data_IF_470192027346
#
_entry.id   IF_470192027346
#
_cell.length_a   1.000
_cell.length_b   1.000
_cell.length_c   1.000
_cell.angle_alpha   90.00
_cell.angle_beta   90.00
_cell.angle_gamma   90.00
#
_symmetry.space_group_name_H-M   'P 1'
#
loop_
_entity.id
_entity.type
_entity.pdbx_description
1 polymer ?
#
# COMPACT_ATOMS: atom_id res chain seq x y z
N UNK A 1 -2.14 20.88 -2.71
CA UNK A 1 -1.10 21.19 -1.68
C UNK A 1 -1.64 22.16 -0.64
N UNK A 2 -1.81 21.95 0.54
CA UNK A 2 -2.56 21.90 1.74
C UNK A 2 -1.51 23.24 2.34
N UNK A 3 -0.51 23.00 2.52
CA UNK A 3 0.88 23.97 3.60
C UNK A 3 1.97 23.40 2.92
N UNK A 4 3.20 24.45 3.17
CA UNK A 4 4.15 24.36 2.75
C UNK A 4 5.11 25.37 3.82
N UNK A 5 6.41 24.64 5.04
CA UNK A 5 7.07 25.16 5.67
C UNK A 5 8.00 24.50 5.58
N UNK A 6 9.17 25.59 6.24
CA UNK A 6 10.26 25.27 6.41
C UNK A 6 11.06 24.46 7.32
N UNK A 7 11.76 23.44 7.19
CA UNK A 7 12.29 22.27 8.01
C UNK A 7 13.72 22.50 8.25
N UNK A 8 13.93 21.81 9.53
CA UNK A 8 15.54 22.01 9.04
C UNK A 8 15.93 20.95 8.68
N UNK A 9 17.95 21.16 8.43
CA UNK A 9 18.31 20.73 8.21
C UNK A 9 18.26 18.85 7.52
N UNK A 10 18.32 18.46 8.49
CA UNK A 10 18.25 17.37 9.00
C UNK A 10 17.07 16.40 8.42
N UNK A 11 15.93 16.95 8.30
CA UNK A 11 14.77 16.39 8.13
C UNK A 11 14.41 16.14 6.49
N UNK A 12 14.27 14.58 6.47
CA UNK A 12 13.87 14.08 4.81
C UNK A 12 12.91 13.76 4.83
N UNK A 13 12.17 14.25 3.70
CA UNK A 13 10.47 13.80 3.46
C UNK A 13 10.38 12.44 3.36
N UNK A 14 11.47 11.53 2.80
CA UNK A 14 11.05 10.17 2.85
C UNK A 14 11.45 9.49 3.68
N UNK A 15 12.72 9.75 4.54
CA UNK A 15 12.87 9.08 5.27
C UNK A 15 12.59 9.49 6.92
N UNK A 16 12.54 10.78 7.42
CA UNK A 16 11.69 11.70 8.58
C UNK A 16 10.16 10.86 8.39
N UNK A 17 9.46 10.15 7.51
CA UNK A 17 8.35 9.51 7.50
C UNK A 17 7.80 8.96 8.69
N UNK A 18 6.65 9.59 9.24
CA UNK A 18 6.30 8.28 10.56
C UNK A 18 5.55 7.12 10.04
N UNK A 19 4.65 7.46 9.23
CA UNK A 19 3.73 6.32 8.80
C UNK A 19 2.99 6.86 7.11
N UNK A 20 2.80 5.10 6.64
CA UNK A 20 2.14 5.74 5.14
C UNK A 20 1.22 4.76 4.86
N UNK A 21 -0.12 5.60 4.04
CA UNK A 21 -1.14 4.56 3.88
C UNK A 21 -1.16 4.34 2.48
N UNK A 22 -1.29 3.41 2.22
CA UNK A 22 -2.10 3.05 0.67
C UNK A 22 -3.67 2.38 0.43
N UNK A 23 -3.67 3.03 -0.41
CA UNK A 23 -5.22 2.66 -1.19
C UNK A 23 -5.10 1.83 -2.51
N UNK A 24 -5.39 0.54 -2.59
CA UNK A 24 -5.76 -0.22 -3.63
C UNK A 24 -7.25 -0.11 -4.02
N UNK A 25 -7.28 -0.20 -5.77
CA UNK A 25 -8.58 0.26 -5.73
C UNK A 25 -8.75 -1.30 -6.72
N UNK A 26 -9.68 -2.27 -6.46
CA UNK A 26 -10.37 -3.41 -7.30
C UNK A 26 -11.59 -3.15 -7.79
N UNK A 27 -11.69 -3.11 -9.04
CA UNK A 27 -12.95 -2.86 -9.92
C UNK A 27 -12.96 -4.52 -10.51
N UNK A 28 -13.98 -5.29 -9.58
CA UNK A 28 -13.88 -6.78 -9.97
C UNK A 28 -15.50 -6.74 -10.77
N UNK A 29 -14.99 -6.79 -12.43
CA UNK A 29 -16.22 -7.26 -13.39
C UNK A 29 -15.08 -7.48 -14.14
N UNK A 30 -16.21 -8.13 -15.16
CA UNK A 30 -15.80 -8.12 -16.76
C UNK A 30 -15.70 -7.05 -17.80
N UNK A 31 -16.69 -6.12 -17.57
CA UNK A 31 -16.66 -5.09 -18.37
C UNK A 31 -14.91 -4.57 -18.26
N UNK A 32 -14.76 -3.67 -19.33
CA UNK A 32 -13.36 -2.97 -19.39
C UNK A 32 -13.88 -1.75 -18.47
N UNK A 33 -12.44 -1.17 -17.67
CA UNK A 33 -12.71 0.46 -17.31
C UNK A 33 -12.49 0.99 -18.40
N UNK A 34 -12.74 2.26 -17.76
CA UNK A 34 -13.10 3.39 -18.86
C UNK A 34 -12.27 4.38 -18.23
N UNK A 35 -13.31 5.36 -17.27
CA UNK A 35 -13.08 6.09 -16.45
C UNK A 35 -11.56 6.12 -14.78
N UNK A 36 -12.06 4.98 -14.57
CA UNK A 36 -10.82 4.36 -13.91
C UNK A 36 -9.65 3.51 -14.35
N UNK A 37 -9.27 3.85 -15.78
CA UNK A 37 -8.46 3.33 -16.01
C UNK A 37 -6.92 4.26 -15.87
N UNK A 38 -6.06 3.04 -15.83
CA UNK A 38 -4.82 3.20 -14.70
C UNK A 38 -4.98 4.03 -13.37
N UNK A 39 -6.21 3.61 -12.77
CA UNK A 39 -6.74 4.04 -11.44
C UNK A 39 -6.69 2.74 -10.65
N UNK A 40 -7.36 1.80 -11.38
CA UNK A 40 -7.56 0.88 -10.57
C UNK A 40 -7.16 -0.58 -11.37
N UNK A 41 -7.29 -1.49 -10.23
CA UNK A 41 -7.18 -2.85 -10.94
C UNK A 41 -8.46 -3.66 -11.18
N UNK A 42 -8.27 -4.14 -12.51
CA UNK A 42 -10.02 -4.78 -12.92
C UNK A 42 -9.34 -6.53 -12.96
N UNK A 43 -10.53 -6.88 -12.08
CA UNK A 43 -9.59 -8.87 -11.68
C UNK A 43 -11.46 -9.05 -12.26
N UNK A 44 -11.20 -10.21 -13.13
CA UNK A 44 -12.53 -10.54 -13.85
C UNK A 44 -13.00 -11.90 -13.00
N UNK A 45 -11.89 -12.36 -12.45
CA UNK A 45 -12.55 -13.62 -11.61
C UNK A 45 -13.25 -12.89 -10.72
N UNK A 46 -14.27 -14.00 -10.36
CA UNK A 46 -15.02 -13.26 -8.87
C UNK A 46 -14.10 -13.41 -7.86
N UNK A 47 -14.42 -12.30 -6.65
CA UNK A 47 -13.56 -12.29 -5.74
C UNK A 47 -14.53 -12.53 -4.84
N UNK A 48 -14.17 -13.20 -3.21
CA UNK A 48 -14.47 -13.08 -2.31
C UNK A 48 -13.85 -11.77 -1.50
N UNK A 49 -14.69 -10.96 -0.93
CA UNK A 49 -14.15 -9.64 -0.61
C UNK A 49 -14.14 -9.92 1.00
N UNK A 50 -14.92 -11.14 1.93
CA UNK A 50 -14.63 -11.12 2.99
C UNK A 50 -14.12 -12.58 3.55
N UNK A 51 -13.50 -13.42 2.43
CA UNK A 51 -12.23 -14.16 2.89
C UNK A 51 -11.10 -13.55 2.22
N UNK A 52 -10.70 -12.30 1.58
CA UNK A 52 -10.01 -11.64 1.53
C UNK A 52 -9.75 -10.87 2.75
N UNK A 53 -10.36 -9.68 3.16
CA UNK A 53 -10.27 -9.19 4.74
C UNK A 53 -10.49 -10.46 5.60
N UNK A 54 -10.73 -11.35 5.69
CA UNK A 54 -10.18 -12.19 6.95
C UNK A 54 -8.53 -12.86 6.92
N UNK A 55 -8.65 -12.88 5.56
CA UNK A 55 -6.76 -13.31 4.88
C UNK A 55 -5.95 -11.92 5.92
N UNK A 56 -6.39 -10.68 4.86
CA UNK A 56 -5.77 -9.84 5.07
C UNK A 56 -5.87 -9.48 6.86
N UNK A 57 -6.11 -9.45 7.83
CA UNK A 57 -6.14 -9.22 9.28
C UNK A 57 -4.74 -10.24 9.81
N UNK A 58 -4.61 -11.40 9.34
CA UNK A 58 -3.60 -12.40 9.02
C UNK A 58 -1.92 -11.50 9.57
N UNK A 59 -2.25 -10.08 8.93
CA UNK A 59 -0.87 -8.96 8.43
C UNK A 59 -0.83 -7.95 9.31
N UNK A 60 -2.31 -7.76 9.94
CA UNK A 60 -2.15 -6.70 10.64
C UNK A 60 -0.92 -6.99 12.15
N UNK A 61 -0.72 -5.92 12.36
CA UNK A 61 0.90 -5.97 13.69
C UNK A 61 1.85 -6.07 13.26
N UNK A 62 2.95 -6.29 14.04
CA UNK A 62 4.56 -6.25 13.41
C UNK A 62 5.01 -7.49 12.88
N UNK A 63 5.04 -7.56 11.77
CA UNK A 63 5.79 -9.03 10.80
C UNK A 63 6.95 -8.56 10.15
N UNK A 64 7.59 -9.41 10.17
CA UNK A 64 9.06 -9.66 8.81
C UNK A 64 7.81 -9.70 7.20
N UNK A 65 8.25 -8.76 6.78
CA UNK A 65 7.39 -8.29 5.26
C UNK A 65 8.63 -9.35 4.38
N UNK A 66 9.66 -9.27 4.70
CA UNK A 66 11.00 -10.01 3.67
C UNK A 66 10.11 -10.98 2.27
N UNK A 67 9.28 -11.68 2.30
CA UNK A 67 9.32 -12.40 1.24
C UNK A 67 8.02 -11.63 0.29
N UNK A 68 7.15 -9.92 0.98
CA UNK A 68 7.27 -9.22 0.03
C UNK A 68 7.79 -7.74 -0.57
N UNK A 69 9.06 -8.14 -0.56
CA UNK A 69 9.93 -6.93 -0.40
C UNK A 69 10.45 -7.38 -2.34
N UNK A 70 10.74 -6.13 -2.46
CA UNK A 70 11.22 -5.59 -3.65
C UNK A 70 12.70 -5.96 -3.50
N UNK A 71 13.43 -6.42 -4.51
CA UNK A 71 15.07 -6.61 -4.44
C UNK A 71 15.83 -5.14 -4.80
N UNK A 72 14.97 -4.68 -5.23
CA UNK A 72 15.62 -2.92 -4.94
C UNK A 72 15.29 -2.29 -3.94
N UNK A 73 14.59 -2.49 -2.76
CA UNK A 73 14.02 -1.70 -2.13
C UNK A 73 14.96 -1.24 -0.72
N UNK A 74 14.55 0.21 -0.74
CA UNK A 74 15.73 0.92 -0.24
C UNK A 74 15.53 1.08 1.31
N UNK A 75 14.22 0.34 2.29
CA UNK A 75 14.46 0.50 3.31
C UNK A 75 15.29 -0.61 3.85
N UNK A 76 15.81 0.36 5.04
CA UNK A 76 17.03 -1.03 5.67
C UNK A 76 16.55 -2.52 6.25
N UNK A 77 14.64 -2.15 6.98
CA UNK A 77 14.41 -3.54 7.66
C UNK A 77 13.11 -3.82 6.97
N UNK A 78 13.10 -5.13 6.61
CA UNK A 78 11.59 -5.54 6.01
C UNK A 78 10.52 -5.59 7.42
N UNK A 79 11.13 -5.46 8.56
CA UNK A 79 10.22 -5.78 9.43
C UNK A 79 9.21 -4.48 9.69
N UNK A 80 8.15 -4.37 9.70
CA UNK A 80 6.85 -3.66 9.30
C UNK A 80 5.83 -4.00 10.28
N UNK A 81 4.96 -2.59 10.61
CA UNK A 81 3.72 -2.54 11.27
C UNK A 81 2.85 -2.34 10.58
N UNK A 82 1.96 -3.24 10.61
CA UNK A 82 0.51 -2.76 9.37
C UNK A 82 -0.62 -2.73 10.36
N UNK A 83 -1.33 -1.57 10.68
CA UNK A 83 -2.35 -1.36 10.85
C UNK A 83 -3.93 -1.17 10.49
#
# INVERSE_FOLDING_TARGET
>A
ILDCVVVPDDWHARFSCTGRAYQYRIVNRRAPLTVERDRAWQVIQKLDADAMHKAAQLLVGLHDFTTFRSTHCQAESPVKTLD
#
